data_IF_516377719232
#
_entry.id   IF_516377719232
#
_cell.length_a   1.000
_cell.length_b   1.000
_cell.length_c   1.000
_cell.angle_alpha   90.00
_cell.angle_beta   90.00
_cell.angle_gamma   90.00
#
_symmetry.space_group_name_H-M   'P 1'
#
loop_
_entity.id
_entity.type
_entity.pdbx_description
1 polymer ?
#
# COMPACT_ATOMS: atom_id res chain seq x y z
N UNK A 1 1.47 3.69 17.68
CA UNK A 1 2.97 4.24 16.48
C UNK A 1 1.81 4.84 15.65
N UNK A 2 1.98 6.10 14.94
CA UNK A 2 1.76 6.46 14.32
C UNK A 2 2.57 6.21 12.51
N UNK A 3 1.97 6.04 11.44
CA UNK A 3 2.52 5.65 10.12
C UNK A 3 1.49 6.26 9.06
N UNK A 4 2.34 5.96 8.09
CA UNK A 4 1.53 6.63 6.75
C UNK A 4 1.38 5.25 6.23
N UNK A 5 0.12 5.12 5.42
CA UNK A 5 -0.13 3.89 4.52
C UNK A 5 -0.57 4.93 3.63
N UNK A 6 -0.05 4.11 2.05
CA UNK A 6 -0.92 4.75 0.75
C UNK A 6 -1.14 4.30 0.14
N UNK A 7 -2.52 4.66 -0.67
CA UNK A 7 -3.43 3.96 -1.69
C UNK A 7 -3.02 3.71 -2.53
N UNK A 8 -3.20 2.85 -3.88
CA UNK A 8 -2.65 1.98 -4.89
C UNK A 8 -2.48 3.21 -6.29
N UNK A 9 -3.36 4.41 -6.08
CA UNK A 9 -3.16 5.70 -6.91
C UNK A 9 -2.10 6.46 -6.80
N UNK A 10 -1.44 6.19 -5.70
CA UNK A 10 -0.36 6.93 -5.03
C UNK A 10 0.74 6.44 -5.69
N UNK A 11 0.83 5.28 -5.58
CA UNK A 11 1.61 4.41 -6.55
C UNK A 11 1.62 4.52 -7.53
N UNK A 12 0.53 4.43 -8.37
CA UNK A 12 0.68 4.41 -9.64
C UNK A 12 0.72 5.91 -10.61
N UNK A 13 -0.03 6.67 -9.61
CA UNK A 13 0.84 8.13 -10.22
C UNK A 13 2.32 8.04 -10.05
N UNK A 14 3.13 8.06 -8.95
CA UNK A 14 4.37 7.81 -8.98
C UNK A 14 5.02 6.99 -10.50
N UNK A 15 5.08 6.11 -10.69
CA UNK A 15 5.66 4.63 -11.45
C UNK A 15 5.11 5.62 -12.93
N UNK A 16 3.71 5.90 -13.29
CA UNK A 16 3.56 6.69 -14.30
C UNK A 16 4.34 8.46 -14.23
N UNK A 17 5.05 8.56 -13.57
CA UNK A 17 5.76 9.83 -13.76
C UNK A 17 7.38 9.79 -13.65
N UNK A 18 7.32 8.24 -13.65
CA UNK A 18 8.93 7.64 -13.11
C UNK A 18 9.51 8.74 -12.11
N UNK A 19 8.68 8.63 -10.83
CA UNK A 19 9.17 9.47 -9.95
C UNK A 19 9.29 8.59 -8.89
N UNK A 20 10.46 8.23 -8.31
CA UNK A 20 10.83 7.52 -7.16
C UNK A 20 10.67 7.71 -6.21
N UNK A 21 10.32 9.27 -5.44
CA UNK A 21 9.92 10.32 -4.22
C UNK A 21 9.32 9.08 -3.41
N UNK A 22 8.26 8.46 -3.52
CA UNK A 22 7.46 7.47 -2.82
C UNK A 22 8.10 6.01 -2.46
N UNK A 23 9.16 5.94 -3.32
CA UNK A 23 9.84 4.48 -3.48
C UNK A 23 11.08 5.17 -2.22
N UNK A 24 11.52 6.69 -2.24
CA UNK A 24 12.24 7.05 -1.31
C UNK A 24 12.51 7.27 -0.27
N UNK A 25 10.74 7.51 0.33
CA UNK A 25 10.15 7.78 1.43
C UNK A 25 10.02 6.33 2.14
N UNK A 26 9.94 5.46 2.21
CA UNK A 26 10.82 4.14 2.55
C UNK A 26 11.83 3.89 3.55
N UNK A 27 12.95 4.47 2.61
CA UNK A 27 14.17 5.00 3.19
C UNK A 27 14.57 5.79 4.08
N UNK A 28 13.68 7.08 4.33
CA UNK A 28 14.15 7.82 5.24
C UNK A 28 13.88 7.91 6.41
N UNK A 29 13.09 6.84 6.79
CA UNK A 29 12.89 6.33 8.47
C UNK A 29 13.83 5.96 8.98
N UNK A 30 15.45 5.90 8.16
CA UNK A 30 16.52 5.96 9.40
C UNK A 30 17.27 7.01 10.06
N UNK A 31 16.69 6.65 11.09
CA UNK A 31 17.38 7.44 12.72
C UNK A 31 17.65 8.64 12.35
N UNK A 32 17.54 9.95 11.28
CA UNK A 32 17.71 11.70 11.58
C UNK A 32 16.57 12.23 11.12
N UNK A 33 15.34 11.70 10.52
CA UNK A 33 14.30 12.37 9.85
C UNK A 33 13.02 12.25 10.83
N UNK A 34 12.78 13.12 10.94
CA UNK A 34 10.41 13.66 11.50
C UNK A 34 9.86 12.77 10.81
N UNK A 35 10.17 11.71 9.54
CA UNK A 35 9.12 11.33 8.90
C UNK A 35 8.45 10.38 9.27
N UNK A 36 7.40 10.20 9.68
CA UNK A 36 6.60 9.02 9.74
C UNK A 36 6.69 7.66 9.06
N UNK A 37 6.78 6.62 9.38
CA UNK A 37 7.32 5.47 9.21
C UNK A 37 5.89 4.93 8.16
N UNK A 38 6.59 5.15 6.91
CA UNK A 38 5.77 4.42 5.61
C UNK A 38 5.36 2.58 6.14
N UNK A 39 4.14 2.41 5.55
CA UNK A 39 4.11 1.07 5.52
C UNK A 39 3.20 0.62 4.04
N UNK A 40 3.40 -0.72 4.00
CA UNK A 40 2.73 -0.94 3.10
C UNK A 40 1.56 -2.37 2.86
N UNK A 41 0.36 -1.99 2.16
CA UNK A 41 -1.00 -2.82 2.50
C UNK A 41 -0.83 -4.14 1.55
N UNK A 42 -0.64 -5.33 2.04
CA UNK A 42 -0.89 -6.27 1.22
C UNK A 42 -1.76 -6.32 -0.26
N UNK A 43 -2.98 -5.71 0.41
CA UNK A 43 -4.51 -5.20 -0.81
C UNK A 43 -4.26 -4.48 -1.80
N UNK A 44 -3.13 -3.38 -1.03
CA UNK A 44 -2.36 -2.53 -2.16
C UNK A 44 -1.37 -3.38 -3.52
N UNK A 45 -0.59 -3.78 -2.63
CA UNK A 45 0.61 -4.70 -3.46
C UNK A 45 -0.01 -5.53 -4.55
N UNK A 46 -1.24 -6.33 -3.76
CA UNK A 46 -2.40 -6.84 -5.02
C UNK A 46 -3.04 -6.39 -6.18
N UNK A 47 -3.11 -5.15 -5.87
CA UNK A 47 -4.00 -4.08 -6.48
C UNK A 47 -2.74 -3.77 -7.78
N UNK A 48 -1.75 -3.60 -7.51
CA UNK A 48 -0.53 -3.04 -7.66
C UNK A 48 -0.02 -4.25 -9.03
N UNK A 49 0.12 -5.68 -8.78
CA UNK A 49 0.27 -6.25 -9.17
C UNK A 49 -0.59 -6.83 -10.55
N UNK A 50 -1.99 -7.02 -9.98
CA UNK A 50 -3.29 -6.94 -10.90
C UNK A 50 -3.15 -5.97 -12.29
N UNK A 51 -2.99 -4.69 -11.83
CA UNK A 51 -2.37 -3.91 -12.74
C UNK A 51 -0.90 -3.86 -13.62
N UNK A 52 0.20 -4.72 -12.78
CA UNK A 52 1.39 -5.16 -13.52
C UNK A 52 1.83 -5.75 -14.98
N UNK A 53 1.65 -5.10 -15.75
CA UNK A 53 1.49 -6.04 -17.60
C UNK A 53 2.56 -6.15 -17.83
N UNK A 54 3.65 -5.53 -17.40
CA UNK A 54 5.19 -6.24 -17.89
C UNK A 54 6.06 -6.57 -17.01
N UNK A 55 7.20 -7.42 -17.55
CA UNK A 55 7.76 -8.29 -15.98
C UNK A 55 8.58 -7.41 -15.42
N UNK A 56 8.96 -6.24 -16.11
CA UNK A 56 10.12 -5.16 -15.31
C UNK A 56 9.01 -4.43 -14.33
N UNK A 57 7.95 -4.58 -14.15
CA UNK A 57 6.82 -3.95 -13.00
C UNK A 57 6.96 -4.92 -12.09
N UNK A 58 6.43 -6.12 -12.42
CA UNK A 58 6.08 -7.24 -11.59
C UNK A 58 7.56 -7.48 -10.91
N UNK A 59 8.68 -7.38 -11.52
CA UNK A 59 10.17 -7.64 -10.89
C UNK A 59 10.14 -6.46 -9.66
N UNK A 60 10.38 -5.35 -10.29
CA UNK A 60 9.99 -3.77 -9.49
C UNK A 60 9.24 -4.15 -7.67
N UNK A 61 7.80 -4.85 -7.88
CA UNK A 61 6.72 -5.16 -6.67
C UNK A 61 7.36 -6.01 -6.11
N UNK A 62 8.06 -7.31 -6.57
CA UNK A 62 8.46 -8.42 -5.97
C UNK A 62 9.87 -7.56 -4.91
N UNK A 63 10.39 -7.03 -5.54
CA UNK A 63 11.47 -6.41 -4.79
C UNK A 63 10.86 -5.61 -3.70
N UNK A 64 9.95 -5.04 -3.97
CA UNK A 64 9.07 -3.89 -3.11
C UNK A 64 8.48 -4.63 -1.88
N UNK A 65 8.31 -5.80 -2.00
CA UNK A 65 7.27 -7.06 -1.27
C UNK A 65 8.11 -7.25 -0.16
N UNK A 66 9.53 -7.97 -0.61
CA UNK A 66 10.36 -8.62 -0.10
C UNK A 66 11.05 -7.34 0.70
N UNK A 67 11.41 -5.91 0.42
CA UNK A 67 11.83 -4.82 1.23
C UNK A 67 11.33 -4.40 2.17
N UNK A 68 9.93 -4.67 2.09
CA UNK A 68 8.61 -4.17 2.89
C UNK A 68 8.64 -5.39 4.41
N UNK A 69 8.58 -6.40 3.83
CA UNK A 69 8.97 -7.60 4.82
C UNK A 69 10.13 -7.82 5.77
N UNK A 70 11.24 -7.24 4.97
CA UNK A 70 12.35 -7.51 5.63
C UNK A 70 12.58 -6.07 7.01
N UNK A 71 11.69 -5.16 6.73
CA UNK A 71 11.14 -4.28 8.01
C UNK A 71 10.14 -4.36 8.40
N UNK A 72 9.89 -5.47 8.26
CA UNK A 72 8.09 -5.56 8.92
C UNK A 72 7.25 -4.32 9.24
N UNK A 73 7.01 -3.86 7.79
CA UNK A 73 6.12 -2.62 7.61
C UNK A 73 5.44 -3.42 6.26
N UNK A 74 4.98 -4.56 6.15
CA UNK A 74 4.03 -5.30 5.26
C UNK A 74 3.19 -5.40 6.13
N UNK A 75 1.86 -5.11 6.06
CA UNK A 75 0.43 -4.92 6.29
C UNK A 75 -0.33 -5.82 6.19
N UNK A 76 -0.72 -6.83 6.90
CA UNK A 76 -1.42 -7.97 5.89
C UNK A 76 -2.85 -8.20 6.59
N UNK A 77 -4.24 -7.55 6.63
CA UNK A 77 -5.12 -7.61 7.21
C UNK A 77 -5.82 -9.07 7.57
N UNK A 78 -5.97 -8.82 8.61
CA UNK A 78 -6.33 -10.00 9.63
C UNK A 78 -7.72 -9.85 9.80
N UNK A 79 -8.55 -11.08 10.53
CA UNK A 79 -10.34 -11.41 10.60
C UNK A 79 -11.16 -10.06 10.82
N UNK A 80 -10.15 -9.07 11.70
CA UNK A 80 -10.89 -7.85 12.72
C UNK A 80 -11.28 -6.49 11.10
N UNK A 81 -9.69 -6.70 10.41
CA UNK A 81 -9.68 -5.47 9.26
C UNK A 81 -10.71 -5.74 8.61
N UNK A 82 -11.04 -7.14 8.22
CA UNK A 82 -11.50 -7.39 7.18
C UNK A 82 -13.45 -7.40 7.70
N UNK A 83 -14.03 -7.89 8.39
CA UNK A 83 -14.92 -7.50 9.41
C UNK A 83 -15.12 -6.06 9.45
N UNK A 84 -14.65 -4.98 9.64
CA UNK A 84 -14.37 -3.68 9.99
C UNK A 84 -14.74 -3.08 8.16
N UNK A 85 -13.98 -3.83 7.37
CA UNK A 85 -14.18 -3.23 5.50
C UNK A 85 -15.82 -3.89 5.55
N UNK A 86 -16.13 -5.13 5.71
CA UNK A 86 -17.67 -5.81 5.34
C UNK A 86 -18.46 -4.25 5.67
N UNK A 87 -18.43 -4.02 7.18
CA UNK A 87 -19.31 -2.65 8.21
C UNK A 87 -19.36 -1.86 7.15
N UNK A 88 -18.11 -1.35 6.69
CA UNK A 88 -17.94 0.17 6.33
C UNK A 88 -19.13 -0.10 4.78
N UNK A 89 -17.91 -1.11 4.15
CA UNK A 89 -19.06 -1.45 2.98
C UNK A 89 -21.06 -1.27 2.67
N UNK A 90 -21.12 -2.00 4.02
CA UNK A 90 -22.99 -2.16 4.63
C UNK A 90 -23.18 -0.94 4.35
N UNK A 91 -22.59 -0.02 5.38
CA UNK A 91 -22.79 1.52 5.52
C UNK A 91 -22.60 2.11 3.64
N UNK A 92 -21.44 1.83 3.27
CA UNK A 92 -22.24 2.69 1.72
C UNK A 92 -23.23 2.14 1.36
N UNK A 93 -23.15 0.77 1.17
CA UNK A 93 -24.22 0.57 0.25
C UNK A 93 -25.51 1.05 0.92
N UNK A 94 -25.79 0.98 2.18
CA UNK A 94 -26.97 1.29 2.73
C UNK A 94 -27.58 3.05 2.27
N UNK A 95 -26.33 3.89 2.49
CA UNK A 95 -26.43 5.24 1.66
C UNK A 95 -26.42 5.70 0.81
N UNK A 96 -26.21 4.84 -0.13
CA UNK A 96 -26.11 5.21 -1.87
C UNK A 96 -27.32 4.31 -1.96
N UNK A 97 -28.15 3.26 -1.91
CA UNK A 97 -29.33 2.20 -2.32
C UNK A 97 -28.15 1.30 -3.33
N UNK A 98 -26.88 0.71 -2.62
CA UNK A 98 -26.17 -0.31 -3.48
C UNK A 98 -26.60 -1.77 -2.03
N UNK A 99 -27.76 -1.82 -1.89
CA UNK A 99 -28.21 -2.62 -0.80
C UNK A 99 -29.05 -4.28 -2.01
#
# INVERSE_FOLDING_TARGET
MAGTIFDTSIYINSLRKNDSSVLGQRRTSSEQNENEPLFLSAVVLEELYVGAVNRKLKKLLAKFEKDFEKINRLLVPNQTDWTICGQVLSAIGQKYGFE
#
